data_IF_105463455877
#
_entry.id   IF_105463455877
#
_cell.length_a   1.000
_cell.length_b   1.000
_cell.length_c   1.000
_cell.angle_alpha   90.00
_cell.angle_beta   90.00
_cell.angle_gamma   90.00
#
_symmetry.space_group_name_H-M   'P 1'
#
loop_
_entity.id
_entity.type
_entity.pdbx_description
1 polymer ?
#
# COMPACT_ATOMS: atom_id res chain seq x y z
N UNK A 1 -5.18 14.52 2.94
CA UNK A 1 -3.99 15.05 2.17
C UNK A 1 -3.91 13.92 1.15
N UNK A 2 -4.26 12.53 1.12
CA UNK A 2 -4.64 11.82 0.04
C UNK A 2 -5.91 12.90 -1.25
N UNK A 3 -6.56 13.36 -0.68
CA UNK A 3 -7.97 13.93 -1.87
C UNK A 3 -7.10 15.12 -2.51
N UNK A 4 -6.04 15.88 -2.48
CA UNK A 4 -5.09 16.88 -3.16
C UNK A 4 -4.50 16.59 -3.76
N UNK A 5 -4.15 15.15 -3.45
CA UNK A 5 -3.20 14.60 -4.98
C UNK A 5 -4.06 14.20 -5.87
N UNK A 6 -5.25 13.44 -5.82
CA UNK A 6 -6.53 12.93 -6.53
C UNK A 6 -6.82 14.10 -7.43
N UNK A 7 -6.78 15.94 -6.91
CA UNK A 7 -7.33 16.20 -7.76
C UNK A 7 -6.97 16.69 -9.19
N UNK A 8 -5.63 16.38 -9.60
CA UNK A 8 -5.54 16.64 -11.18
C UNK A 8 -5.83 15.69 -12.08
N UNK A 9 -6.16 14.28 -11.50
CA UNK A 9 -7.18 13.45 -11.98
C UNK A 9 -8.59 13.51 -12.04
N UNK A 10 -8.75 14.17 -11.34
CA UNK A 10 -10.09 14.63 -11.62
C UNK A 10 -10.52 15.76 -12.27
N UNK A 11 -9.97 17.07 -12.38
CA UNK A 11 -9.70 18.07 -13.67
C UNK A 11 -9.08 17.68 -14.70
N UNK A 12 -8.35 17.10 -15.14
CA UNK A 12 -7.76 16.91 -16.49
C UNK A 12 -8.43 15.90 -17.77
N UNK A 13 -9.44 15.03 -16.89
CA UNK A 13 -10.87 14.71 -18.10
C UNK A 13 -9.69 13.03 -18.45
N UNK A 14 -8.81 12.95 -17.80
CA UNK A 14 -8.00 11.61 -18.06
C UNK A 14 -9.17 10.26 -17.85
N UNK A 15 -10.31 10.12 -17.29
CA UNK A 15 -11.20 9.56 -17.60
C UNK A 15 -11.80 9.81 -18.89
N UNK A 16 -12.13 8.23 -19.37
CA UNK A 16 -12.37 8.75 -20.58
C UNK A 16 -13.35 7.25 -20.51
N UNK A 17 -14.62 7.52 -21.23
CA UNK A 17 -15.75 6.18 -21.45
C UNK A 17 -15.15 5.24 -22.20
N UNK A 18 -15.26 3.88 -22.42
CA UNK A 18 -14.90 3.00 -22.84
C UNK A 18 -15.78 2.45 -23.34
N UNK A 19 -16.60 2.72 -24.93
CA UNK A 19 -17.62 1.97 -25.32
C UNK A 19 -17.61 0.81 -25.30
N UNK A 20 -16.74 0.11 -25.57
CA UNK A 20 -16.77 -1.70 -26.29
C UNK A 20 -17.43 -2.22 -24.38
N UNK A 21 -16.69 -1.97 -23.35
CA UNK A 21 -17.14 -2.24 -21.89
C UNK A 21 -17.99 -1.60 -21.00
N UNK A 22 -18.91 -0.41 -21.57
CA UNK A 22 -19.92 -0.02 -20.59
C UNK A 22 -19.15 0.86 -19.17
N UNK A 23 -17.67 1.00 -19.49
CA UNK A 23 -17.66 1.72 -18.17
C UNK A 23 -16.34 3.05 -18.43
N UNK A 24 -16.45 3.59 -17.10
CA UNK A 24 -15.50 5.27 -16.91
C UNK A 24 -14.04 4.19 -16.64
N UNK A 25 -13.00 4.64 -17.45
CA UNK A 25 -11.70 4.32 -17.01
C UNK A 25 -10.51 5.44 -17.04
N UNK A 26 -9.53 5.40 -16.42
CA UNK A 26 -8.25 6.05 -16.52
C UNK A 26 -7.95 5.87 -17.88
N UNK A 27 -7.47 6.61 -19.06
CA UNK A 27 -6.55 5.79 -20.05
C UNK A 27 -5.66 5.53 -20.23
N UNK A 28 -5.06 4.23 -20.24
CA UNK A 28 -3.73 3.97 -20.31
C UNK A 28 -3.12 4.77 -22.09
N UNK A 29 -3.96 5.47 -22.52
CA UNK A 29 -3.12 5.83 -23.85
C UNK A 29 -2.35 7.06 -23.17
N UNK A 30 -1.76 7.49 -22.67
CA UNK A 30 -1.51 8.85 -21.99
C UNK A 30 -0.25 8.00 -20.66
N UNK A 31 0.94 7.98 -21.70
CA UNK A 31 2.11 7.54 -20.65
C UNK A 31 2.28 8.56 -19.58
N UNK A 32 2.01 9.72 -19.64
CA UNK A 32 2.36 10.60 -19.00
C UNK A 32 1.16 10.48 -17.55
N UNK A 33 -0.12 10.19 -17.77
CA UNK A 33 -1.51 9.99 -16.92
C UNK A 33 -0.84 8.30 -15.94
N UNK A 34 -0.35 7.53 -16.81
CA UNK A 34 -0.32 6.34 -16.28
C UNK A 34 0.71 6.53 -15.25
N UNK A 35 2.13 7.17 -15.69
CA UNK A 35 3.47 7.35 -14.68
C UNK A 35 3.16 8.10 -13.65
N UNK A 36 2.39 9.07 -13.88
CA UNK A 36 1.62 9.99 -13.00
C UNK A 36 0.85 9.59 -11.88
N UNK A 37 -0.05 8.42 -12.14
CA UNK A 37 -0.85 7.87 -11.64
C UNK A 37 -0.16 6.30 -10.59
N UNK A 38 1.06 6.40 -11.16
CA UNK A 38 1.63 5.16 -10.21
C UNK A 38 2.95 5.70 -9.51
N UNK A 39 3.19 6.96 -9.80
CA UNK A 39 3.99 7.53 -8.77
C UNK A 39 3.16 8.27 -7.46
N UNK A 40 2.32 8.86 -7.83
CA UNK A 40 1.46 9.03 -6.61
C UNK A 40 0.89 8.23 -5.94
N UNK A 41 0.09 7.14 -6.57
CA UNK A 41 -0.67 5.99 -5.79
C UNK A 41 0.71 4.92 -5.09
N UNK A 42 1.64 4.66 -5.74
CA UNK A 42 2.04 3.69 -5.35
C UNK A 42 3.66 4.56 -4.40
N UNK A 43 4.73 5.17 -5.40
CA UNK A 43 5.82 5.43 -5.31
C UNK A 43 5.99 6.55 -4.06
N UNK A 44 4.82 7.41 -3.91
CA UNK A 44 4.62 8.71 -3.14
C UNK A 44 4.68 7.92 -2.14
N UNK A 45 3.42 7.33 -1.39
CA UNK A 45 3.10 6.67 -0.08
C UNK A 45 4.06 5.75 0.55
N UNK A 46 5.20 4.82 -0.77
CA UNK A 46 5.73 3.72 -0.20
C UNK A 46 7.08 4.93 0.14
N UNK A 47 7.26 5.71 -0.38
CA UNK A 47 8.84 6.67 -0.39
C UNK A 47 8.84 7.23 0.74
N UNK A 48 7.80 7.70 1.21
CA UNK A 48 6.98 8.76 2.32
C UNK A 48 7.32 7.52 4.19
N UNK A 49 6.00 6.88 3.84
CA UNK A 49 6.12 5.45 4.64
C UNK A 49 7.69 5.14 5.07
N UNK A 50 8.79 5.02 3.89
CA UNK A 50 9.66 4.19 4.45
C UNK A 50 10.55 5.46 5.07
N UNK A 51 10.82 6.96 4.68
CA UNK A 51 11.19 7.79 5.33
C UNK A 51 10.68 8.23 6.65
N UNK A 52 9.46 7.94 7.11
CA UNK A 52 9.00 8.43 8.17
C UNK A 52 9.55 7.42 9.49
N UNK A 53 9.54 6.05 8.55
CA UNK A 53 10.15 4.73 9.67
C UNK A 53 11.18 4.52 9.29
N UNK A 54 11.89 5.38 8.87
CA UNK A 54 14.09 5.35 8.95
C UNK A 54 13.89 6.02 10.24
N UNK A 55 13.08 7.17 10.11
CA UNK A 55 13.47 8.44 10.69
C UNK A 55 12.87 8.29 12.36
N UNK A 56 11.52 7.08 12.50
CA UNK A 56 11.38 6.55 13.86
C UNK A 56 12.74 5.84 14.33
N UNK A 57 13.25 4.80 13.42
CA UNK A 57 14.60 4.09 13.97
C UNK A 57 15.58 4.59 14.34
N UNK A 58 15.86 5.75 13.69
CA UNK A 58 17.13 6.56 13.91
C UNK A 58 16.80 7.38 15.30
N UNK A 59 15.75 7.74 15.43
CA UNK A 59 15.06 8.41 17.06
C UNK A 59 15.41 7.58 18.13
N UNK A 60 14.60 6.20 17.61
CA UNK A 60 14.84 5.31 18.75
C UNK A 60 15.89 4.44 19.06
N UNK A 61 17.23 4.84 18.18
CA UNK A 61 18.42 3.84 18.70
C UNK A 61 18.93 5.05 19.24
N UNK A 62 19.14 6.59 18.67
CA UNK A 62 19.77 7.75 19.38
C UNK A 62 18.93 8.07 21.12
N UNK A 63 18.04 7.58 21.14
CA UNK A 63 17.10 7.52 23.04
C UNK A 63 17.68 5.95 23.48
N UNK A 64 17.91 5.19 22.69
CA UNK A 64 18.30 3.56 23.35
C UNK A 64 19.80 3.64 23.32
N UNK A 65 20.15 4.57 23.27
CA UNK A 65 21.43 4.88 23.20
C UNK A 65 21.89 5.68 24.66
N UNK A 66 21.12 6.31 25.14
CA UNK A 66 20.82 7.39 26.53
C UNK A 66 20.36 6.19 27.43
N UNK A 67 19.65 5.26 27.16
CA UNK A 67 18.78 3.85 28.56
C UNK A 67 19.69 3.20 28.75
N UNK A 68 21.00 2.87 29.10
CA UNK A 68 21.88 2.05 28.89
C UNK A 68 22.06 1.00 29.82
N UNK A 69 22.27 0.03 29.38
CA UNK A 69 22.06 -1.06 29.94
C UNK A 69 21.00 -2.12 29.93
N UNK A 70 20.02 -2.69 30.85
CA UNK A 70 19.02 -3.38 31.22
C UNK A 70 17.83 -3.40 30.10
N UNK A 71 17.22 -2.89 29.41
CA UNK A 71 16.22 -2.57 28.38
C UNK A 71 16.54 -3.37 27.44
N UNK A 72 17.67 -2.97 26.51
CA UNK A 72 18.22 -3.33 25.57
C UNK A 72 17.87 -4.56 24.55
N UNK A 73 18.07 -5.42 25.51
CA UNK A 73 17.89 -6.87 24.35
C UNK A 73 16.07 -6.80 24.22
N UNK A 74 14.96 -6.46 25.24
CA UNK A 74 13.67 -6.31 24.82
C UNK A 74 13.22 -5.39 23.58
N UNK A 75 13.86 -3.84 23.69
CA UNK A 75 13.72 -3.06 22.58
C UNK A 75 14.26 -3.39 21.40
N UNK A 76 15.39 -4.18 21.79
CA UNK A 76 16.12 -4.74 19.80
C UNK A 76 14.93 -5.79 19.52
N UNK A 77 14.59 -6.73 20.19
CA UNK A 77 13.32 -7.38 19.80
C UNK A 77 12.52 -6.78 19.09
N UNK A 78 11.61 -5.56 19.63
CA UNK A 78 10.79 -4.96 18.91
C UNK A 78 11.27 -4.45 18.27
N UNK A 79 12.21 -3.86 17.91
CA UNK A 79 12.75 -3.11 16.76
C UNK A 79 12.88 -4.16 15.25
N UNK A 80 13.16 -5.28 15.50
CA UNK A 80 13.24 -6.46 14.21
C UNK A 80 11.88 -7.03 14.01
N UNK A 81 10.77 -6.54 14.99
CA UNK A 81 9.73 -7.30 14.79
C UNK A 81 8.93 -6.09 13.96
N UNK A 82 9.27 -4.85 14.26
CA UNK A 82 8.51 -3.59 13.31
C UNK A 82 9.21 -4.07 11.81
N UNK A 83 10.68 -3.99 11.81
CA UNK A 83 11.14 -3.88 10.81
C UNK A 83 10.79 -5.51 9.82
N UNK A 84 10.41 -6.20 10.40
CA UNK A 84 9.92 -7.20 9.61
C UNK A 84 8.49 -7.26 8.66
N UNK A 85 7.84 -6.48 10.20
CA UNK A 85 6.52 -6.18 9.70
C UNK A 85 6.19 -5.18 8.55
N UNK A 86 8.07 -4.09 8.11
CA UNK A 86 7.42 -3.30 7.38
C UNK A 86 8.24 -4.16 5.71
N UNK A 87 8.93 -4.97 5.83
CA UNK A 87 9.73 -5.97 4.73
C UNK A 87 8.38 -6.54 4.32
N UNK A 88 7.12 -7.23 5.10
CA UNK A 88 6.35 -8.29 5.03
C UNK A 88 5.07 -7.10 3.96
N UNK A 89 4.62 -5.97 4.70
CA UNK A 89 3.90 -5.21 3.70
C UNK A 89 4.55 -4.47 2.65
N UNK A 90 5.61 -4.40 2.68
CA UNK A 90 6.64 -3.83 1.26
C UNK A 90 6.57 -5.39 -0.05
N UNK A 91 6.31 -6.33 1.00
CA UNK A 91 6.40 -7.58 0.12
C UNK A 91 4.91 -7.69 -0.36
N UNK A 92 3.76 -7.84 0.09
CA UNK A 92 2.52 -7.45 -0.22
C UNK A 92 2.00 -6.86 -1.41
N UNK A 93 2.74 -5.34 -1.17
CA UNK A 93 2.61 -3.86 -1.95
C UNK A 93 3.34 -4.82 -3.50
N UNK A 94 4.21 -5.32 -3.29
CA UNK A 94 5.18 -5.31 -4.46
C UNK A 94 4.56 -6.54 -5.27
N UNK A 95 3.70 -7.62 -5.16
CA UNK A 95 3.44 -8.64 -5.49
C UNK A 95 2.15 -8.39 -5.91
N UNK A 96 0.97 -7.36 -4.93
CA UNK A 96 -0.09 -6.24 -5.50
C UNK A 96 0.29 -6.00 -6.87
N UNK A 97 1.41 -5.00 -6.60
CA UNK A 97 2.02 -4.50 -7.94
C UNK A 97 2.29 -4.71 -8.97
N UNK A 98 3.11 -6.34 -8.90
CA UNK A 98 3.44 -7.15 -10.27
C UNK A 98 2.57 -6.89 -10.92
N UNK A 99 1.37 -7.63 -11.13
CA UNK A 99 0.28 -7.74 -11.83
C UNK A 99 -0.29 -6.75 -13.22
N UNK A 100 -0.23 -5.90 -12.44
CA UNK A 100 -0.60 -4.09 -12.94
C UNK A 100 0.81 -4.06 -13.66
N UNK A 101 1.68 -4.04 -13.23
CA UNK A 101 2.95 -3.66 -13.86
C UNK A 101 3.16 -4.10 -15.36
N UNK A 102 3.11 -5.40 -14.87
CA UNK A 102 2.94 -6.58 -16.03
C UNK A 102 1.90 -6.24 -16.90
N UNK A 103 0.67 -6.23 -16.86
CA UNK A 103 -0.48 -5.66 -17.76
C UNK A 103 -0.17 -4.45 -18.66
N UNK A 104 0.79 -3.59 -18.01
CA UNK A 104 1.00 -2.15 -18.55
C UNK A 104 2.02 -2.21 -19.45
N UNK A 105 3.12 -3.47 -19.05
CA UNK A 105 4.05 -3.68 -19.95
C UNK A 105 3.79 -4.44 -21.28
N UNK A 106 2.75 -5.62 -20.68
CA UNK A 106 2.07 -5.93 -22.31
C UNK A 106 1.52 -4.75 -22.83
N UNK A 107 0.89 -3.81 -22.47
CA UNK A 107 0.24 -3.05 -23.17
C UNK A 107 1.06 -1.91 -23.76
N UNK A 108 2.20 -1.63 -23.26
CA UNK A 108 3.46 -1.01 -24.11
C UNK A 108 3.97 -1.59 -24.81
N UNK A 109 4.27 -2.74 -25.43
CA UNK A 109 4.80 -3.73 -26.29
C UNK A 109 3.80 -3.84 -27.40
N UNK A 110 2.87 -4.34 -27.09
CA UNK A 110 2.24 -5.01 -28.18
C UNK A 110 1.03 -3.58 -28.75
N UNK A 111 0.92 -2.44 -28.08
CA UNK A 111 0.28 -0.93 -28.14
C UNK A 111 -1.29 -1.43 -28.03
N UNK A 112 -1.78 -2.21 -27.92
CA UNK A 112 -3.20 -3.02 -27.88
C UNK A 112 -3.93 -2.97 -26.24
N UNK A 113 -4.76 -2.20 -26.46
CA UNK A 113 -5.44 -2.69 -25.17
C UNK A 113 -6.35 -3.88 -24.46
N UNK A 114 -5.52 -4.79 -23.74
CA UNK A 114 -6.33 -6.05 -24.42
C UNK A 114 -7.59 -6.12 -22.83
N UNK A 115 -8.81 -6.17 -23.03
CA UNK A 115 -9.51 -6.43 -22.23
C UNK A 115 -9.88 -7.29 -20.92
N UNK A 116 -8.71 -8.18 -20.75
CA UNK A 116 -8.47 -9.28 -20.15
C UNK A 116 -7.53 -8.38 -18.91
N UNK A 117 -6.84 -7.72 -19.64
CA UNK A 117 -5.63 -7.01 -18.55
C UNK A 117 -6.59 -6.28 -17.66
N UNK A 118 -7.57 -5.20 -17.97
CA UNK A 118 -8.74 -4.48 -17.23
C UNK A 118 -9.36 -4.79 -16.01
N UNK A 119 -9.55 -6.23 -16.54
CA UNK A 119 -10.41 -7.60 -15.47
C UNK A 119 -9.67 -7.60 -14.35
N UNK A 120 -8.12 -8.02 -14.80
CA UNK A 120 -7.11 -8.18 -13.65
C UNK A 120 -6.93 -7.44 -13.26
N UNK A 121 -6.63 -6.24 -13.38
CA UNK A 121 -6.10 -4.83 -12.69
C UNK A 121 -7.15 -4.16 -11.55
N UNK A 122 -8.27 -4.69 -12.32
CA UNK A 122 -9.80 -4.39 -11.16
C UNK A 122 -9.69 -4.82 -10.29
N UNK A 123 -9.67 -6.19 -10.45
CA UNK A 123 -9.05 -7.58 -9.15
C UNK A 123 -8.20 -7.47 -8.36
N UNK A 124 -7.06 -7.31 -8.68
CA UNK A 124 -6.19 -6.93 -8.22
C UNK A 124 -6.36 -5.52 -6.87
N UNK A 125 -6.38 -4.81 -7.90
CA UNK A 125 -7.16 -3.27 -6.84
C UNK A 125 -7.95 -2.90 -5.66
N UNK A 126 -9.04 -4.26 -6.19
CA UNK A 126 -9.98 -4.76 -4.90
C UNK A 126 -9.62 -5.54 -4.04
N UNK A 127 -8.86 -6.62 -4.51
CA UNK A 127 -7.75 -7.30 -3.44
C UNK A 127 -6.79 -6.92 -2.48
N UNK A 128 -6.48 -5.57 -3.11
CA UNK A 128 -4.90 -4.62 -2.36
C UNK A 128 -5.99 -3.93 -1.39
N UNK A 129 -7.05 -3.14 -1.69
CA UNK A 129 -8.24 -2.30 -0.57
C UNK A 129 -8.21 -2.93 0.48
N UNK A 130 -8.91 -4.52 0.40
CA UNK A 130 -8.94 -5.84 1.36
C UNK A 130 -8.06 -5.77 2.11
N UNK A 131 -6.63 -6.26 1.74
CA UNK A 131 -5.69 -6.74 2.27
C UNK A 131 -4.86 -5.88 3.14
N UNK A 132 -4.61 -4.80 2.35
CA UNK A 132 -4.18 -3.69 3.49
C UNK A 132 -4.43 -3.12 4.83
N UNK A 133 -5.56 -2.64 4.94
CA UNK A 133 -6.27 -3.07 6.08
C UNK A 133 -6.69 -3.85 7.24
N UNK A 134 -6.27 -5.04 6.80
CA UNK A 134 -6.22 -6.45 7.30
C UNK A 134 -4.79 -6.45 7.53
N UNK A 135 -3.96 -6.07 6.89
CA UNK A 135 -2.50 -6.20 7.35
C UNK A 135 -2.15 -4.99 8.27
N UNK A 136 -2.59 -3.68 8.39
CA UNK A 136 -2.19 -2.88 9.15
C UNK A 136 -3.10 -3.15 10.49
N UNK A 137 -4.10 -3.62 10.52
CA UNK A 137 -5.08 -3.95 11.12
C UNK A 137 -3.83 -4.99 12.09
N UNK A 138 -3.22 -6.10 11.51
CA UNK A 138 -2.32 -6.96 12.36
C UNK A 138 -1.36 -6.62 12.84
N UNK A 139 -0.64 -5.97 12.05
CA UNK A 139 0.81 -5.26 11.96
C UNK A 139 0.73 -3.96 13.00
N UNK A 140 -0.12 -2.93 13.55
CA UNK A 140 -0.77 -2.35 15.07
C UNK A 140 -0.42 -2.87 15.60
N UNK A 141 0.23 -2.77 16.23
CA UNK A 141 0.39 -3.72 17.90
C UNK A 141 -1.27 -3.49 18.97
N UNK A 142 -1.24 -2.39 19.05
CA UNK A 142 -2.53 -1.32 19.81
C UNK A 142 -3.94 -1.91 18.97
N UNK A 143 -4.02 -1.51 17.79
CA UNK A 143 -5.31 -2.49 17.19
C UNK A 143 -5.25 -4.11 17.28
N UNK A 144 -4.42 -5.05 17.29
CA UNK A 144 -4.52 -6.14 17.81
C UNK A 144 -5.02 -6.19 18.81
N UNK A 145 -4.35 -5.11 19.67
CA UNK A 145 -4.75 -5.48 21.44
C UNK A 145 -6.31 -5.34 21.59
N UNK A 146 -6.83 -4.61 20.23
CA UNK A 146 -8.22 -3.64 20.56
C UNK A 146 -9.35 -4.78 19.99
N UNK A 147 -8.70 -5.52 19.16
CA UNK A 147 -9.26 -6.27 18.36
C UNK A 147 -9.04 -7.93 18.99
N UNK A 148 -8.56 -8.27 19.81
CA UNK A 148 -8.00 -9.44 20.94
C UNK A 148 -9.33 -9.11 21.94
N UNK A 149 -9.31 -7.75 22.88
CA UNK A 149 -10.45 -7.58 23.45
C UNK A 149 -11.93 -7.65 22.95
N UNK A 150 -11.96 -7.31 21.89
CA UNK A 150 -13.17 -7.16 21.05
C UNK A 150 -13.51 -9.26 20.99
N UNK A 151 -12.99 -9.25 20.58
CA UNK A 151 -12.89 -10.79 19.73
C UNK A 151 -13.21 -11.89 21.01
N UNK A 152 -12.69 -11.56 22.31
CA UNK A 152 -12.52 -12.16 23.79
C UNK A 152 -13.89 -11.63 24.57
N UNK A 153 -14.65 -10.60 24.43
CA UNK A 153 -15.58 -10.19 24.85
C UNK A 153 -16.90 -10.15 24.10
N UNK A 154 -16.55 -10.46 23.14
CA UNK A 154 -17.90 -11.55 22.11
C UNK A 154 -17.87 -12.77 21.93
N UNK A 155 -16.67 -13.40 22.40
CA UNK A 155 -16.41 -14.89 22.86
C UNK A 155 -17.54 -15.22 24.37
N UNK A 156 -17.39 -14.37 25.28
CA UNK A 156 -17.57 -14.84 26.45
C UNK A 156 -19.17 -14.24 26.88
N UNK A 157 -19.75 -13.90 25.12
CA UNK A 157 -21.25 -13.48 25.28
C UNK A 157 -22.38 -14.34 25.10
N UNK A 158 -21.77 -15.72 24.23
CA UNK A 158 -22.25 -16.82 23.74
C UNK A 158 -22.27 -17.85 24.22
#
# INVERSE_FOLDING_TARGET
MSFILLIPLLTERWVTYLPECYFCQISFSSIQDTLYGGVVVYVFPTWSTTIIYTYIINYMKKTAIQSVLQKRHQTNQQDLVVLRRIIVMLGILLTLCFPTVLTWVSFVINNNINPIGYRIGWLVFALSFAVLPITLALLISQARQLLMTLCCARWNRI
#
